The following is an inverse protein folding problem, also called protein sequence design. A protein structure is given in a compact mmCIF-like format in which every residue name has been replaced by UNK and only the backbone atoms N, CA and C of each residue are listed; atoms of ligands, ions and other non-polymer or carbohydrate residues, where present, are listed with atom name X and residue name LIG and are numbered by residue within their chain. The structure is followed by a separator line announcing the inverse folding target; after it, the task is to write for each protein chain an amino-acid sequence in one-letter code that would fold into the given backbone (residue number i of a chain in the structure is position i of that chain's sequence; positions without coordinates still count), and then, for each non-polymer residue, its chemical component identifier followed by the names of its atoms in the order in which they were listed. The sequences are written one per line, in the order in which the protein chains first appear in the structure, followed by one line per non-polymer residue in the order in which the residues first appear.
data_IF_244271674530
#
_entry.id   IF_244271674530
#
_cell.length_a   1.000
_cell.length_b   1.000
_cell.length_c   1.000
_cell.angle_alpha   90.00
_cell.angle_beta   90.00
_cell.angle_gamma   90.00
#
_symmetry.space_group_name_H-M   'P 1'
#
loop_
_entity.id
_entity.type
_entity.pdbx_description
1 polymer ?
#
# COMPACT_ATOMS: atom_id res chain seq x y z
N UNK A 1 -6.51 20.35 -0.58
CA UNK A 1 -6.99 19.48 0.37
C UNK A 1 -7.73 18.04 -0.89
N UNK A 2 -6.93 16.79 -0.39
CA UNK A 2 -7.88 15.56 -1.41
C UNK A 2 -8.70 15.29 -1.16
N UNK A 3 -9.76 15.35 -1.64
CA UNK A 3 -11.58 14.89 -1.06
C UNK A 3 -10.76 13.97 -1.32
N UNK A 4 -11.66 12.61 -0.33
CA UNK A 4 -12.00 11.31 0.47
C UNK A 4 -12.12 10.52 -0.85
N UNK A 5 -12.93 11.86 -1.89
CA UNK A 5 -14.00 10.65 -2.97
C UNK A 5 -13.27 10.51 -4.45
N UNK A 6 -11.76 11.08 -4.42
CA UNK A 6 -10.72 11.05 -5.15
C UNK A 6 -9.26 10.55 -5.19
N UNK A 7 -9.45 10.33 -3.81
CA UNK A 7 -8.05 9.30 -3.32
C UNK A 7 -8.46 8.22 -3.27
N UNK A 8 -7.95 7.13 -3.73
CA UNK A 8 -7.93 5.59 -3.43
C UNK A 8 -7.35 5.45 -2.27
N UNK A 9 -8.98 5.26 -1.85
CA UNK A 9 -9.30 4.70 -0.08
C UNK A 9 -8.74 3.24 -0.02
N UNK A 10 -8.37 2.43 1.34
CA UNK A 10 -8.08 1.77 1.64
C UNK A 10 -8.64 1.38 3.19
N UNK A 11 -9.52 0.44 3.72
CA UNK A 11 -9.78 -0.21 4.90
C UNK A 11 -8.33 -0.18 5.87
N UNK A 12 -8.32 -0.01 7.16
CA UNK A 12 -7.43 -0.81 7.82
C UNK A 12 -7.48 -2.13 7.68
N UNK A 13 -8.54 -2.71 7.70
CA UNK A 13 -8.73 -4.28 7.70
C UNK A 13 -8.73 -4.83 5.95
N UNK A 14 -8.10 -4.00 5.41
CA UNK A 14 -7.76 -4.59 4.02
C UNK A 14 -6.34 -5.71 3.82
N UNK A 15 -6.69 -6.42 3.05
CA UNK A 15 -5.22 -7.40 3.16
C UNK A 15 -4.30 -6.55 2.29
N UNK A 16 -2.56 -6.76 2.50
CA UNK A 16 -2.04 -6.19 1.94
C UNK A 16 -1.73 -6.22 0.22
N UNK A 17 -2.60 -7.61 0.00
CA UNK A 17 -2.40 -7.62 -1.81
C UNK A 17 -3.27 -7.13 -2.31
N UNK A 18 -4.53 -6.55 -1.98
CA UNK A 18 -5.71 -5.78 -1.91
C UNK A 18 -4.84 -3.83 -2.13
N UNK A 19 -4.31 -3.89 -0.96
CA UNK A 19 -3.54 -2.65 -0.80
C UNK A 19 -2.22 -2.54 -2.16
N UNK A 20 -1.93 -3.51 -2.31
CA UNK A 20 -0.58 -3.64 -3.47
C UNK A 20 -1.71 -3.48 -5.03
N UNK A 21 -2.11 -4.65 -5.23
CA UNK A 21 -3.41 -4.01 -6.36
C UNK A 21 -3.46 -2.71 -6.75
N UNK A 22 -3.94 -2.05 -5.23
CA UNK A 22 -4.95 -0.73 -5.66
C UNK A 22 -3.45 0.33 -5.49
N UNK A 23 -2.67 0.71 -5.23
CA UNK A 23 -1.33 1.15 -5.55
C UNK A 23 -0.74 0.40 -7.26
N UNK A 24 -0.79 -0.30 -7.76
CA UNK A 24 -0.28 -0.94 -9.22
C UNK A 24 -1.78 -0.11 -10.00
N UNK A 25 -2.89 -0.03 -9.56
CA UNK A 25 -3.99 -0.13 -10.86
C UNK A 25 -3.73 1.33 -10.66
N UNK A 26 -2.94 2.41 -10.17
CA UNK A 26 -3.69 3.55 -9.81
C UNK A 26 -2.09 4.60 -10.31
N UNK A 27 -2.52 5.77 -10.92
CA UNK A 27 -1.46 6.80 -11.13
C UNK A 27 -0.68 7.44 -9.76
N UNK A 28 -1.58 7.29 -8.67
CA UNK A 28 -1.14 7.68 -7.14
C UNK A 28 -0.47 6.99 -6.99
N UNK A 29 1.13 7.10 -6.17
CA UNK A 29 1.64 6.28 -4.88
C UNK A 29 1.31 6.28 -3.86
N UNK A 30 0.53 6.61 -3.21
CA UNK A 30 0.12 6.70 -1.68
C UNK A 30 -1.67 6.34 -1.88
N UNK A 31 -1.95 5.36 -1.06
CA UNK A 31 -3.63 4.97 -0.72
C UNK A 31 -4.07 6.20 0.77
N UNK A 32 -4.48 6.23 0.90
CA UNK A 32 -5.55 6.86 2.26
C UNK A 32 -6.21 5.75 2.80
N UNK A 33 -5.65 5.72 4.30
CA UNK A 33 -6.75 4.73 4.94
C UNK A 33 -7.42 5.02 6.03
N UNK A 34 -8.78 4.81 5.60
CA UNK A 34 -10.16 5.15 6.70
C UNK A 34 -10.25 3.91 7.26
N UNK A 35 -11.06 4.66 8.40
CA UNK A 35 -12.23 3.58 9.33
C UNK A 35 -13.55 4.68 9.16
N UNK A 36 -14.52 3.57 8.81
CA UNK A 36 -15.97 4.38 8.58
C UNK A 36 -15.25 5.58 7.62
N UNK A 37 -15.81 6.42 7.87
CA UNK A 37 -16.06 7.82 7.64
C UNK A 37 -14.45 8.60 7.62
N UNK A 38 -13.57 7.95 8.74
CA UNK A 38 -12.56 9.11 8.86
C UNK A 38 -11.65 8.39 8.91
N UNK A 39 -10.63 9.66 7.82
CA UNK A 39 -9.36 9.56 7.59
C UNK A 39 -8.01 9.08 8.78
N UNK A 40 -6.97 7.75 9.08
CA UNK A 40 -6.91 7.44 9.67
C UNK A 40 -5.42 7.43 9.49
N UNK A 41 -4.91 7.66 8.50
CA UNK A 41 -3.69 7.43 7.77
C UNK A 41 -3.62 7.18 6.51
N UNK A 42 -2.46 6.94 5.85
CA UNK A 42 -2.03 6.46 4.54
C UNK A 42 -0.49 5.94 4.19
N UNK A 43 -0.78 4.99 3.25
CA UNK A 43 0.34 3.72 2.92
C UNK A 43 0.54 4.32 1.59
N UNK A 44 2.25 4.70 1.60
CA UNK A 44 2.90 4.42 0.25
C UNK A 44 3.23 3.36 -0.36
N UNK A 45 3.67 3.32 -1.94
CA UNK A 45 4.46 2.69 -2.29
C UNK A 45 5.93 1.67 -1.23
N UNK A 46 6.56 2.84 -0.55
CA UNK A 46 7.87 2.56 -0.32
C UNK A 46 7.80 2.13 1.15
N UNK A 47 6.67 1.98 1.80
CA UNK A 47 5.72 1.35 2.76
C UNK A 47 5.90 0.32 2.83
N UNK A 48 5.05 0.17 1.68
CA UNK A 48 4.70 -1.64 0.97
C UNK A 48 6.17 -2.51 0.95
N UNK A 49 7.09 -1.38 -0.30
CA UNK A 49 8.49 -2.05 -0.21
C UNK A 49 9.12 -2.35 1.14
N UNK A 50 9.74 -1.51 1.83
CA UNK A 50 10.68 -1.52 2.95
C UNK A 50 9.48 -2.59 4.26
N UNK A 51 8.25 -2.67 4.00
CA UNK A 51 7.76 -3.74 4.73
C UNK A 51 7.69 -5.36 4.13
N UNK A 52 7.81 -5.48 2.87
CA UNK A 52 8.28 -6.67 2.16
C UNK A 52 9.78 -6.85 2.19
N UNK A 53 10.64 -6.23 2.37
CA UNK A 53 11.97 -6.65 2.40
C UNK A 53 12.53 -6.96 3.78
N UNK A 54 11.75 -6.29 4.61
CA UNK A 54 12.12 -6.47 6.47
C UNK A 54 11.47 -7.88 7.22
N UNK A 55 10.12 -8.41 5.81
CA UNK A 55 9.20 -9.12 6.00
C UNK A 55 10.12 -10.76 5.53
N UNK A 56 11.40 -10.26 4.93
CA UNK A 56 12.01 -11.63 4.08
C UNK A 56 11.34 -12.27 2.74
N UNK A 57 10.33 -11.64 2.41
CA UNK A 57 9.23 -12.15 1.71
C UNK A 57 10.20 -12.00 0.11
N UNK A 58 10.74 -11.75 0.21
CA UNK A 58 11.83 -11.40 -1.45
C UNK A 58 12.60 -12.10 -1.16
N UNK A 59 13.63 -13.29 0.20
CA UNK A 59 14.49 -13.85 -0.19
C UNK A 59 14.24 -14.84 -1.30
N UNK A 60 14.56 -14.18 -2.51
CA UNK A 60 14.38 -14.98 -4.01
C UNK A 60 16.01 -15.06 -3.78
N UNK A 61 17.21 -16.46 -4.35
CA UNK A 61 18.35 -16.34 -4.93
C UNK A 61 18.96 -15.24 -5.55
N UNK A 62 20.09 -15.12 -5.06
CA UNK A 62 21.07 -14.12 -5.69
C UNK A 62 21.21 -15.70 -6.46
N UNK A 63 20.84 -15.94 -7.57
CA UNK A 63 21.81 -16.17 -8.78
C UNK A 63 22.86 -15.81 -9.04
N UNK A 64 24.20 -15.59 -8.30
CA UNK A 64 25.34 -15.04 -9.13
C UNK A 64 25.88 -16.17 -9.98
N UNK A 65 25.36 -16.42 -10.80
CA UNK A 65 25.75 -17.52 -12.27
C UNK A 65 26.59 -16.38 -13.07
#
# INVERSE_FOLDING_TARGET
MTRVDQGIVVSGSDSLLTVIERLQASPVRRLLVVEGDTLIGYITAHDVAGWIEKSGILKGERRRG
#
